data_IF_562117116498
#
_entry.id   IF_562117116498
#
_cell.length_a   1.000
_cell.length_b   1.000
_cell.length_c   1.000
_cell.angle_alpha   90.00
_cell.angle_beta   90.00
_cell.angle_gamma   90.00
#
_symmetry.space_group_name_H-M   'P 1'
#
loop_
_entity.id
_entity.type
_entity.pdbx_description
1 polymer ?
#
# COMPACT_ATOMS: atom_id res chain seq x y z
N UNK A 1 -28.44 -29.30 -9.85
CA UNK A 1 -27.33 -28.17 -9.35
C UNK A 1 -26.91 -27.71 -8.25
N UNK A 2 -26.36 -28.09 -7.37
CA UNK A 2 -26.25 -27.33 -6.26
C UNK A 2 -25.62 -26.27 -6.41
N UNK A 3 -26.05 -24.74 -5.67
CA UNK A 3 -25.26 -23.34 -5.93
C UNK A 3 -24.18 -23.77 -5.09
N UNK A 4 -23.29 -23.84 -5.53
CA UNK A 4 -21.58 -23.53 -4.67
C UNK A 4 -22.13 -22.36 -3.64
N UNK A 5 -21.53 -22.34 -2.25
CA UNK A 5 -22.13 -21.99 -1.12
C UNK A 5 -21.53 -20.42 -1.72
N UNK A 6 -21.48 -18.92 -1.52
CA UNK A 6 -21.00 -17.53 -1.88
C UNK A 6 -19.82 -17.80 -0.56
N UNK A 7 -18.57 -18.11 -1.13
CA UNK A 7 -17.20 -17.61 -0.59
C UNK A 7 -17.20 -15.92 0.08
N UNK A 8 -17.31 -15.63 1.04
CA UNK A 8 -17.03 -13.99 1.29
C UNK A 8 -15.90 -14.30 0.98
N UNK A 9 -15.12 -13.28 0.12
CA UNK A 9 -13.87 -13.16 -0.32
C UNK A 9 -13.07 -12.72 1.00
N UNK A 10 -11.71 -12.77 1.31
CA UNK A 10 -11.14 -12.41 2.63
C UNK A 10 -10.71 -10.89 2.42
N UNK A 11 -11.18 -10.46 3.70
CA UNK A 11 -10.69 -8.92 3.73
C UNK A 11 -9.40 -8.40 2.74
N UNK A 12 -9.34 -7.20 2.13
CA UNK A 12 -8.41 -6.56 1.40
C UNK A 12 -6.81 -6.03 2.37
N UNK A 13 -6.09 -6.49 2.10
CA UNK A 13 -4.89 -5.98 2.75
C UNK A 13 -3.82 -4.88 1.94
N UNK A 14 -3.43 -4.21 2.46
CA UNK A 14 -3.07 -2.97 2.84
C UNK A 14 -1.56 -2.82 2.21
N UNK A 15 -0.41 -2.49 1.59
CA UNK A 15 0.65 -1.88 1.31
C UNK A 15 1.17 -0.45 0.87
N UNK A 16 2.09 -0.02 1.63
CA UNK A 16 2.64 1.34 1.52
C UNK A 16 3.49 1.27 0.22
N UNK A 17 3.08 2.18 -0.53
CA UNK A 17 4.24 2.83 -1.49
C UNK A 17 4.41 4.30 -1.45
N UNK A 18 6.20 4.38 -1.61
CA UNK A 18 6.26 5.59 -1.84
C UNK A 18 7.14 6.05 -3.17
N UNK A 19 6.87 7.48 -3.63
CA UNK A 19 8.29 7.80 -4.91
C UNK A 19 9.46 8.82 -4.32
N UNK A 20 10.20 8.13 -4.28
CA UNK A 20 11.50 8.96 -3.38
C UNK A 20 12.17 9.49 -4.27
N UNK A 21 12.11 9.10 -5.89
CA UNK A 21 12.81 9.62 -7.06
C UNK A 21 11.93 10.81 -7.51
N UNK A 22 12.66 11.98 -7.56
CA UNK A 22 12.21 13.39 -7.35
C UNK A 22 12.04 13.44 -9.35
N UNK A 23 13.21 12.39 -9.82
CA UNK A 23 13.27 12.75 -11.08
C UNK A 23 12.32 12.41 -12.65
N UNK A 24 11.94 10.94 -11.82
CA UNK A 24 10.86 10.33 -12.34
C UNK A 24 9.49 9.64 -11.73
N UNK A 25 8.26 10.76 -12.17
CA UNK A 25 7.21 10.39 -10.87
C UNK A 25 6.66 9.03 -11.42
N UNK A 26 7.11 8.33 -12.46
CA UNK A 26 6.21 6.96 -13.25
C UNK A 26 6.94 5.87 -12.05
N UNK A 27 7.82 5.90 -11.29
CA UNK A 27 8.65 5.24 -10.34
C UNK A 27 7.86 5.17 -9.15
N UNK A 28 7.48 3.81 -8.56
CA UNK A 28 6.85 3.44 -7.16
C UNK A 28 8.00 3.06 -5.94
N UNK A 29 7.94 2.76 -5.38
CA UNK A 29 9.00 1.44 -4.39
C UNK A 29 7.73 1.44 -3.33
N UNK A 30 7.76 0.06 -2.78
CA UNK A 30 7.54 -0.46 -1.46
C UNK A 30 8.10 -0.21 -0.60
N UNK A 31 7.36 0.20 0.55
CA UNK A 31 7.89 0.27 2.01
C UNK A 31 8.14 -0.96 2.57
N UNK A 32 9.14 -1.38 3.00
CA UNK A 32 9.74 -2.33 3.46
C UNK A 32 9.19 -1.91 5.06
N UNK A 33 9.42 -3.32 6.04
CA UNK A 33 9.73 -3.23 6.95
C UNK A 33 11.11 -3.61 7.62
N UNK A 34 11.31 -2.98 8.66
CA UNK A 34 13.23 -2.91 9.16
C UNK A 34 13.55 -4.63 9.14
N UNK A 35 13.20 -5.45 8.78
CA UNK A 35 13.53 -7.28 8.56
C UNK A 35 13.74 -7.28 6.59
N UNK A 36 13.19 -6.45 6.36
CA UNK A 36 13.42 -6.16 4.90
C UNK A 36 12.33 -7.09 4.38
N UNK A 37 10.63 -7.45 4.84
CA UNK A 37 9.98 -7.92 4.01
C UNK A 37 8.89 -6.66 4.25
N UNK A 38 7.49 -6.48 3.16
CA UNK A 38 6.95 -5.95 3.00
C UNK A 38 6.23 -5.61 3.74
N UNK A 39 5.77 -4.07 4.21
CA UNK A 39 5.23 -4.31 5.06
C UNK A 39 3.49 -4.21 4.73
N UNK A 40 3.18 -4.95 5.36
CA UNK A 40 1.25 -4.96 5.35
C UNK A 40 0.40 -4.61 6.02
N UNK A 41 -0.57 -4.13 5.74
CA UNK A 41 -1.97 -4.28 7.07
C UNK A 41 -3.33 -4.38 6.29
N UNK A 42 -3.70 -4.81 7.71
CA UNK A 42 -5.13 -5.59 7.61
C UNK A 42 -6.12 -4.24 7.57
N UNK A 43 -5.98 -2.96 7.63
CA UNK A 43 -6.97 -1.78 7.58
C UNK A 43 -5.92 -0.43 6.74
N UNK A 44 -6.56 0.28 6.69
CA UNK A 44 -6.55 1.07 5.36
C UNK A 44 -6.18 2.45 6.64
N UNK A 45 -6.35 2.33 7.14
CA UNK A 45 -6.40 3.63 8.23
C UNK A 45 -4.88 3.27 9.15
N UNK A 46 -5.01 2.05 9.53
CA UNK A 46 -3.50 1.80 10.15
C UNK A 46 -2.32 2.23 8.81
N UNK A 47 -2.79 1.40 8.05
CA UNK A 47 -1.83 2.17 6.60
C UNK A 47 -1.46 3.53 6.50
N UNK A 48 -2.48 4.17 6.63
CA UNK A 48 -1.96 5.53 6.53
C UNK A 48 -1.65 6.32 7.43
N UNK A 49 -2.25 5.92 8.81
CA UNK A 49 -1.35 6.31 10.23
C UNK A 49 0.02 6.05 10.08
N UNK A 50 0.65 4.48 9.97
CA UNK A 50 2.10 4.93 9.16
C UNK A 50 2.86 5.24 8.24
N UNK A 51 1.98 5.38 7.06
CA UNK A 51 2.88 6.71 6.17
C UNK A 51 2.49 7.82 6.37
N UNK A 52 2.20 8.69 7.73
CA UNK A 52 2.60 9.80 8.24
C UNK A 52 3.57 9.75 8.94
N UNK A 53 3.61 8.55 9.44
CA UNK A 53 4.83 8.29 10.59
C UNK A 53 5.78 8.36 9.85
N UNK A 54 6.27 7.82 9.01
CA UNK A 54 7.47 7.16 8.42
C UNK A 54 7.58 8.32 7.35
N UNK A 55 6.62 8.90 7.13
CA UNK A 55 6.72 9.90 5.74
C UNK A 55 6.29 11.14 5.67
N UNK A 56 6.40 12.49 7.27
CA UNK A 56 5.57 13.13 7.47
C UNK A 56 6.15 14.18 6.62
N UNK A 57 6.54 14.59 5.78
CA UNK A 57 6.68 15.95 5.25
C UNK A 57 6.18 14.80 3.72
N UNK A 58 6.84 14.14 3.52
CA UNK A 58 5.53 13.64 2.31
C UNK A 58 4.08 13.40 2.01
N UNK A 59 3.98 13.08 3.18
CA UNK A 59 2.58 13.13 3.09
C UNK A 59 1.74 14.46 3.87
N UNK A 60 2.52 15.33 4.46
CA UNK A 60 1.96 16.53 4.62
C UNK A 60 2.02 17.39 3.43
N UNK A 61 3.25 17.35 2.40
CA UNK A 61 2.98 17.57 1.45
C UNK A 61 1.49 17.53 0.59
N UNK A 62 0.80 16.31 0.70
CA UNK A 62 -0.61 16.19 0.32
C UNK A 62 -1.58 17.29 0.54
N UNK A 63 -1.35 17.73 1.60
CA UNK A 63 -2.31 18.58 2.33
C UNK A 63 -2.17 19.95 1.91
N UNK A 64 -1.35 20.23 1.31
CA UNK A 64 -0.74 21.67 1.33
C UNK A 64 -1.13 21.61 -0.49
N UNK A 65 -1.57 20.71 -0.96
CA UNK A 65 -1.29 20.76 -2.58
C UNK A 65 -0.58 21.84 -3.67
N UNK A 66 0.56 21.43 -3.50
CA UNK A 66 2.11 22.16 -3.88
C UNK A 66 2.59 21.28 -4.93
N UNK A 67 1.92 19.75 -5.02
CA UNK A 67 2.72 18.72 -5.93
C UNK A 67 1.73 17.43 -6.14
N UNK A 68 2.75 16.64 -7.04
CA UNK A 68 1.96 15.72 -6.89
C UNK A 68 1.94 14.80 -6.00
N UNK A 69 0.96 13.40 -5.54
CA UNK A 69 1.49 12.67 -4.26
C UNK A 69 2.30 11.94 -4.74
N UNK A 70 3.29 11.85 -3.31
CA UNK A 70 4.46 10.83 -3.72
C UNK A 70 4.40 10.16 -2.07
N UNK A 71 3.42 9.57 -2.03
CA UNK A 71 2.46 8.74 -1.15
C UNK A 71 1.65 7.94 -1.14
N UNK A 72 1.26 6.86 -1.16
CA UNK A 72 0.20 6.08 -1.62
C UNK A 72 -0.09 4.58 -0.76
N UNK A 73 -1.42 4.49 -0.42
CA UNK A 73 -1.64 2.88 0.48
C UNK A 73 -2.36 2.40 -1.03
N UNK A 74 -1.68 1.04 -0.98
CA UNK A 74 -2.23 -0.05 -1.61
C UNK A 74 -2.86 -0.90 -1.30
N UNK A 75 -4.45 -1.45 -2.25
CA UNK A 75 -4.84 -2.81 -1.75
C UNK A 75 -4.39 -3.68 -2.54
N UNK A 76 -3.81 -4.54 -2.12
CA UNK A 76 -3.19 -5.92 -2.31
C UNK A 76 -3.97 -6.71 -2.93
N UNK A 77 -4.65 -6.98 -4.13
CA UNK A 77 -5.30 -8.12 -4.30
C UNK A 77 -4.54 -9.20 -4.48
N UNK A 78 -5.31 -10.31 -3.96
CA UNK A 78 -4.94 -12.00 -3.72
C UNK A 78 -4.66 -12.67 -4.53
N UNK A 79 -4.72 -12.12 -5.92
CA UNK A 79 -4.56 -12.85 -7.10
C UNK A 79 -3.94 -13.37 -7.54
N UNK A 80 -2.04 -12.80 -7.37
CA UNK A 80 -1.12 -13.14 -7.29
C UNK A 80 -0.53 -14.42 -5.97
N UNK A 81 -1.20 -15.03 -5.30
CA UNK A 81 -0.72 -15.53 -4.37
C UNK A 81 -0.58 -16.81 -4.44
N UNK A 82 -0.76 -17.29 -5.61
CA UNK A 82 -0.75 -18.31 -6.03
C UNK A 82 0.80 -18.68 -7.33
N UNK A 83 1.99 -18.79 -6.62
CA UNK A 83 2.99 -18.85 -7.57
C UNK A 83 4.11 -19.11 -6.65
N UNK A 84 4.11 -20.12 -5.18
CA UNK A 84 5.97 -20.61 -5.18
C UNK A 84 5.84 -21.93 -4.37
N UNK A 85 5.83 -23.11 -5.30
CA UNK A 85 5.57 -24.22 -5.03
C UNK A 85 7.06 -24.56 -5.11
#
# INVERSE_FOLDING_TARGET
MSAMPYRKPPPPRYKLQVQEDETDHRVWHDVHAPDGKLRVFDDEASARAKLEELFPVLFGLEKFAAGPKRTRVIVIARDDEEEQE
#
